data_IF_278110015816
#
_entry.id   IF_278110015816
#
_cell.length_a   1.000
_cell.length_b   1.000
_cell.length_c   1.000
_cell.angle_alpha   90.00
_cell.angle_beta   90.00
_cell.angle_gamma   90.00
#
_symmetry.space_group_name_H-M   'P 1'
#
loop_
_entity.id
_entity.type
_entity.pdbx_description
1 polymer ?
#
# COMPACT_ATOMS: atom_id res chain seq x y z
N UNK A 1 -12.23 16.25 1.46
CA UNK A 1 -11.25 15.41 2.13
C UNK A 1 -10.68 15.99 3.40
N UNK A 2 -11.14 15.37 4.45
CA UNK A 2 -11.06 15.81 5.77
C UNK A 2 -9.90 15.92 6.12
N UNK A 3 -9.30 16.55 7.14
CA UNK A 3 -8.32 16.94 7.60
C UNK A 3 -7.27 15.38 7.98
N UNK A 4 -8.27 14.21 8.84
CA UNK A 4 -7.25 13.42 8.97
C UNK A 4 -7.02 12.06 7.65
N UNK A 5 -8.11 12.93 6.43
CA UNK A 5 -7.73 11.77 5.94
C UNK A 5 -6.62 12.19 4.94
N UNK A 6 -6.29 13.67 5.02
CA UNK A 6 -5.13 14.82 4.35
C UNK A 6 -4.34 13.96 5.04
N UNK A 7 -3.77 14.02 6.04
CA UNK A 7 -2.78 14.23 7.03
C UNK A 7 -2.22 12.65 7.12
N UNK A 8 -3.16 11.65 7.08
CA UNK A 8 -3.00 10.28 6.27
C UNK A 8 -2.44 9.81 5.15
N UNK A 9 -2.90 10.24 4.12
CA UNK A 9 -2.26 10.37 2.95
C UNK A 9 -1.11 11.32 2.77
N UNK A 10 -0.76 11.88 3.63
CA UNK A 10 0.34 12.71 3.08
C UNK A 10 1.76 11.76 3.49
N UNK A 11 1.44 11.03 5.07
CA UNK A 11 2.32 10.21 5.90
C UNK A 11 2.56 8.81 4.60
N UNK A 12 1.43 8.46 4.40
CA UNK A 12 1.91 7.45 3.00
C UNK A 12 2.67 7.93 1.83
N UNK A 13 2.43 9.13 1.37
CA UNK A 13 2.81 9.47 0.18
C UNK A 13 4.18 9.49 0.56
N UNK A 14 4.55 10.43 1.62
CA UNK A 14 6.09 10.58 2.38
C UNK A 14 6.77 9.40 2.53
N UNK A 15 6.23 8.17 2.36
CA UNK A 15 6.63 7.13 3.07
C UNK A 15 7.38 6.22 2.15
N UNK A 16 8.93 5.61 2.46
CA UNK A 16 9.05 4.35 1.79
C UNK A 16 9.51 2.75 2.68
N UNK A 17 8.56 3.17 3.41
CA UNK A 17 8.50 1.43 4.64
C UNK A 17 7.47 0.95 4.31
N UNK A 18 6.44 1.20 3.45
CA UNK A 18 4.59 0.47 3.13
C UNK A 18 4.55 0.33 4.28
N UNK A 19 3.71 1.80 5.02
CA UNK A 19 3.46 1.26 6.58
C UNK A 19 2.13 0.37 6.50
N UNK A 20 2.23 -0.34 7.66
CA UNK A 20 0.41 -0.87 8.18
C UNK A 20 0.14 0.34 8.96
N UNK A 21 -1.55 -0.30 8.91
CA UNK A 21 -2.27 0.60 10.26
C UNK A 21 -1.75 1.19 11.10
N UNK A 22 -1.13 -0.07 11.84
CA UNK A 22 -0.77 0.68 13.08
C UNK A 22 0.37 1.24 13.11
N UNK A 23 1.29 1.39 12.43
CA UNK A 23 2.60 2.14 12.06
C UNK A 23 2.00 3.43 11.55
N UNK A 24 1.00 3.39 11.29
CA UNK A 24 0.73 4.86 10.55
C UNK A 24 -0.20 5.48 11.76
N UNK A 25 -0.74 5.06 12.77
CA UNK A 25 -1.56 5.43 14.02
C UNK A 25 -0.39 5.57 14.70
N UNK A 26 0.85 5.12 14.99
CA UNK A 26 2.15 5.09 16.06
C UNK A 26 2.74 6.74 15.20
N UNK A 27 3.02 6.69 14.01
CA UNK A 27 3.82 7.67 13.64
C UNK A 27 2.56 9.34 13.90
N UNK A 28 1.21 9.26 13.83
CA UNK A 28 0.35 10.20 13.82
C UNK A 28 1.01 10.52 15.27
N UNK A 29 0.51 9.61 16.43
CA UNK A 29 0.49 9.46 17.69
C UNK A 29 1.87 10.43 17.91
N UNK A 30 2.97 9.99 17.52
CA UNK A 30 4.41 10.62 17.98
C UNK A 30 4.45 11.99 17.15
N UNK A 31 3.47 12.78 16.22
CA UNK A 31 3.29 13.84 15.69
C UNK A 31 2.41 14.65 16.40
N UNK A 32 1.99 13.69 17.85
CA UNK A 32 0.87 14.91 18.58
C UNK A 32 -0.38 14.79 17.84
N UNK A 33 -1.16 14.26 16.76
CA UNK A 33 -2.09 14.17 15.81
C UNK A 33 -3.01 13.40 16.71
N UNK A 34 -3.97 13.65 17.57
CA UNK A 34 -4.90 13.03 18.74
C UNK A 34 -6.17 11.91 17.28
N UNK A 35 -5.68 11.03 17.06
CA UNK A 35 -6.80 10.14 16.35
C UNK A 35 -6.94 8.72 16.93
N UNK A 36 -7.95 8.18 16.69
CA UNK A 36 -7.96 6.48 17.36
C UNK A 36 -8.03 6.02 16.24
N UNK A 37 -7.31 4.77 16.63
CA UNK A 37 -6.67 3.66 15.33
C UNK A 37 -7.80 3.07 14.79
N UNK A 38 -9.21 3.74 15.38
CA UNK A 38 -10.66 3.26 14.29
C UNK A 38 -10.66 4.33 13.43
N UNK A 39 -10.49 5.55 13.66
CA UNK A 39 -10.41 7.04 12.47
C UNK A 39 -9.03 6.49 11.66
N UNK A 40 -7.82 5.71 11.87
CA UNK A 40 -6.87 5.10 10.85
C UNK A 40 -7.51 4.32 9.42
N UNK A 41 -8.40 3.29 10.29
CA UNK A 41 -8.64 1.93 9.26
C UNK A 41 -9.33 2.83 8.50
N UNK A 42 -10.48 3.15 9.18
CA UNK A 42 -11.63 3.75 8.24
C UNK A 42 -11.05 4.90 7.16
N UNK A 43 -10.43 5.71 7.20
CA UNK A 43 -9.65 6.63 6.97
C UNK A 43 -8.81 5.87 5.47
N UNK A 44 -8.03 5.05 5.70
CA UNK A 44 -7.13 3.92 5.09
C UNK A 44 -7.96 3.53 4.11
N UNK A 45 -9.34 2.73 4.75
CA UNK A 45 -9.90 2.13 3.82
C UNK A 45 -10.87 2.71 2.80
N UNK A 46 -11.21 4.02 3.31
CA UNK A 46 -11.57 5.19 2.29
C UNK A 46 -10.56 5.72 0.95
N UNK A 47 -10.00 6.01 1.56
CA UNK A 47 -8.67 6.36 0.33
C UNK A 47 -8.30 5.14 -0.45
N UNK A 48 -8.14 3.76 0.01
CA UNK A 48 -7.94 2.92 -1.10
C UNK A 48 -8.80 2.55 -1.71
N UNK A 49 -10.37 2.36 -1.37
CA UNK A 49 -11.41 2.32 -2.16
C UNK A 49 -11.48 3.88 -3.00
N UNK A 50 -10.64 4.96 -2.87
CA UNK A 50 -11.02 6.26 -4.01
C UNK A 50 -9.97 6.16 -4.81
N UNK A 51 -9.60 4.95 -4.59
CA UNK A 51 -7.92 4.92 -5.02
C UNK A 51 -6.74 5.87 -5.47
N UNK A 52 -6.53 5.86 -4.48
CA UNK A 52 -5.56 7.60 -3.76
C UNK A 52 -4.35 6.99 -2.56
N UNK A 53 -4.77 5.31 -2.59
CA UNK A 53 -3.39 4.73 -2.02
C UNK A 53 -3.65 3.21 -2.91
N UNK A 54 -2.43 2.87 -2.29
CA UNK A 54 -2.51 0.71 -3.11
C UNK A 54 -2.87 0.23 -1.10
N UNK A 55 -3.15 -1.07 -1.03
CA UNK A 55 -2.86 -1.96 -0.25
C UNK A 55 -1.98 -3.28 -0.84
N UNK A 56 -1.15 -3.52 0.23
CA UNK A 56 -0.09 -4.56 -0.32
C UNK A 56 -0.58 -6.00 0.85
N UNK A 57 -1.76 -6.86 0.14
CA UNK A 57 -1.88 -7.81 0.78
C UNK A 57 -1.00 -9.22 1.23
N UNK A 58 -0.47 -9.07 2.24
CA UNK A 58 0.76 -10.34 2.41
C UNK A 58 0.17 -11.44 3.29
N UNK A 59 0.14 -12.61 2.68
CA UNK A 59 -0.38 -13.83 3.62
C UNK A 59 0.14 -13.92 5.20
N UNK A 60 -0.72 -13.54 6.19
CA UNK A 60 0.32 -14.05 7.51
C UNK A 60 0.54 -12.69 7.85
N UNK A 61 0.47 -11.67 7.52
CA UNK A 61 0.82 -10.37 7.68
C UNK A 61 -0.12 -9.38 7.86
N UNK A 62 -0.10 -8.20 8.61
CA UNK A 62 -0.89 -7.19 8.24
C UNK A 62 -1.17 -6.24 6.95
N UNK A 63 -2.01 -5.86 6.35
CA UNK A 63 -1.64 -5.42 5.20
C UNK A 63 -1.20 -3.99 5.47
N UNK A 64 0.12 -3.85 4.40
CA UNK A 64 0.68 -2.65 4.06
C UNK A 64 0.16 -1.62 3.21
N UNK A 65 -0.07 -0.65 3.56
CA UNK A 65 -0.30 0.69 2.50
C UNK A 65 0.90 1.29 1.89
N UNK A 66 0.65 1.92 0.20
CA UNK A 66 1.26 2.81 -0.04
C UNK A 66 1.18 3.70 -1.04
N UNK A 67 1.91 4.82 -1.73
CA UNK A 67 1.43 5.30 -3.02
C UNK A 67 1.06 4.83 -3.75
N UNK A 68 0.05 5.84 -5.14
CA UNK A 68 0.03 4.85 -6.57
C UNK A 68 0.72 5.20 -7.21
N UNK A 69 2.35 5.44 -6.96
CA UNK A 69 2.89 5.08 -7.40
C UNK A 69 3.13 3.45 -8.46
N UNK A 70 3.51 3.32 -9.60
CA UNK A 70 3.49 2.09 -9.51
C UNK A 70 5.04 1.44 -9.48
N UNK A 71 5.07 0.49 -8.76
CA UNK A 71 6.25 -0.21 -8.40
C UNK A 71 5.88 -1.42 -7.74
N UNK A 72 6.87 -2.99 -8.44
CA UNK A 72 6.42 -4.29 -7.77
C UNK A 72 7.19 -4.65 -6.59
N UNK A 73 6.70 -5.50 -5.91
CA UNK A 73 7.52 -5.75 -4.25
C UNK A 73 8.12 -7.53 -4.32
N UNK A 74 8.86 -7.46 -3.85
CA UNK A 74 9.53 -8.60 -3.33
C UNK A 74 8.93 -9.19 -1.72
N UNK A 75 8.53 -9.91 -1.64
CA UNK A 75 8.35 -10.53 -0.33
C UNK A 75 8.57 -11.69 0.23
N UNK A 76 9.19 -11.30 1.76
CA UNK A 76 9.86 -12.71 2.47
C UNK A 76 8.99 -13.69 2.70
N UNK A 77 9.13 -14.79 2.42
CA UNK A 77 7.65 -15.80 2.87
C UNK A 77 8.31 -16.20 4.58
N UNK A 78 9.48 -16.11 5.37
CA UNK A 78 9.58 -15.89 6.19
C UNK A 78 9.89 -14.93 7.17
N UNK A 79 9.86 -13.86 7.03
CA UNK A 79 9.72 -12.69 8.30
C UNK A 79 8.73 -11.44 7.44
N UNK A 80 7.65 -11.63 6.16
CA UNK A 80 7.09 -10.70 5.69
C UNK A 80 8.34 -9.51 4.72
N UNK A 81 9.11 -8.93 5.45
CA UNK A 81 9.60 -8.19 4.58
C UNK A 81 9.09 -7.88 3.19
N UNK A 82 9.37 -6.66 3.04
CA UNK A 82 8.39 -5.77 1.89
C UNK A 82 9.93 -4.85 1.06
N UNK A 83 10.32 -5.62 -0.19
CA UNK A 83 11.02 -5.01 -0.62
C UNK A 83 10.58 -4.27 -2.12
N UNK A 84 10.58 -2.72 -2.49
CA UNK A 84 10.37 -2.24 -3.93
C UNK A 84 11.26 -2.79 -4.46
N UNK A 85 11.11 -3.36 -6.46
CA UNK A 85 11.59 -3.42 -7.10
C UNK A 85 10.92 -3.25 -8.38
N UNK A 86 11.81 -2.45 -9.09
CA UNK A 86 11.31 -2.19 -10.91
C UNK A 86 11.96 -3.37 -11.55
N UNK A 87 10.80 -4.02 -11.93
CA UNK A 87 10.59 -5.21 -13.41
C UNK A 87 9.99 -4.12 -14.57
N UNK A 88 10.47 -4.92 -15.42
CA UNK A 88 9.90 -4.51 -17.04
C UNK A 88 8.14 -4.79 -17.23
N UNK A 89 7.72 -3.86 -17.84
CA UNK A 89 5.74 -3.74 -17.91
C UNK A 89 5.26 -5.07 -18.27
N UNK A 90 4.71 -5.32 -17.93
CA UNK A 90 4.16 -6.89 -18.39
C UNK A 90 2.59 -6.36 -18.92
N UNK A 91 1.91 -5.15 -19.01
CA UNK A 91 0.70 -5.00 -19.62
C UNK A 91 0.34 -5.88 -21.04
N UNK A 92 1.69 -5.39 -21.59
CA UNK A 92 1.10 -5.87 -23.06
C UNK A 92 0.96 -7.48 -23.02
N UNK A 93 2.06 -8.14 -22.27
CA UNK A 93 1.96 -9.67 -22.26
C UNK A 93 0.37 -10.26 -21.46
N UNK A 94 0.47 -9.74 -20.61
CA UNK A 94 -1.42 -9.85 -19.76
C UNK A 94 -2.31 -9.68 -20.50
N UNK A 95 -2.11 -8.66 -21.29
CA UNK A 95 -3.16 -8.16 -22.34
C UNK A 95 -3.38 -9.31 -23.16
N UNK A 96 -2.49 -9.54 -23.98
CA UNK A 96 -1.89 -10.85 -24.94
C UNK A 96 -2.59 -11.90 -24.86
N UNK A 97 -1.96 -12.16 -23.30
CA UNK A 97 -2.43 -14.10 -22.81
C UNK A 97 -3.52 -13.71 -22.04
N UNK A 98 -4.35 -12.77 -21.96
CA UNK A 98 -5.44 -13.02 -20.96
C UNK A 98 -6.54 -12.50 -21.83
N UNK A 99 -6.75 -11.97 -23.12
CA UNK A 99 -7.82 -11.28 -24.23
C UNK A 99 -8.11 -9.76 -23.46
N UNK A 100 -7.69 -9.36 -22.44
CA UNK A 100 -8.45 -8.54 -21.46
C UNK A 100 -7.78 -6.96 -21.59
N UNK A 101 -8.24 -6.17 -21.43
CA UNK A 101 -7.66 -4.72 -21.48
C UNK A 101 -7.68 -4.38 -19.96
N UNK A 102 -6.20 -4.29 -19.90
CA UNK A 102 -5.47 -4.39 -18.19
C UNK A 102 -5.25 -2.79 -18.06
N UNK A 103 -6.28 -2.25 -16.92
CA UNK A 103 -5.93 -1.28 -16.66
C UNK A 103 -4.93 -1.01 -15.57
N UNK A 104 -4.50 -1.91 -14.64
CA UNK A 104 -3.16 -1.60 -13.68
C UNK A 104 -3.07 -2.94 -13.29
N UNK A 105 -2.24 -3.21 -13.06
CA UNK A 105 -1.87 -4.65 -12.12
C UNK A 105 -1.08 -4.71 -10.93
N UNK A 106 -0.83 -5.37 -9.90
CA UNK A 106 -0.07 -5.31 -8.81
C UNK A 106 0.88 -6.61 -8.89
N UNK A 107 2.47 -6.62 -9.03
CA UNK A 107 3.18 -7.98 -9.06
C UNK A 107 3.54 -7.99 -7.63
N UNK A 108 3.16 -9.27 -6.74
CA UNK A 108 4.41 -9.38 -5.37
C UNK A 108 4.83 -10.94 -5.69
N UNK A 109 6.02 -10.59 -5.30
CA UNK A 109 6.75 -11.98 -5.71
C UNK A 109 7.22 -12.60 -4.15
N UNK A 110 7.03 -13.56 -4.31
CA UNK A 110 7.59 -14.22 -2.83
C UNK A 110 8.97 -14.96 -2.73
N UNK A 111 9.58 -14.59 -2.20
CA UNK A 111 11.11 -15.62 -2.00
C UNK A 111 11.40 -15.80 -0.54
N UNK A 112 12.26 -16.75 -0.38
CA UNK A 112 12.82 -17.46 0.47
C UNK A 112 13.81 -16.70 1.31
#
# INVERSE_FOLDING_TARGET
MNKNAQIILDTINASTDHPTAEQVYLSLKEQGTKVSIATVYNNLASLYAKGLIRKVAVPGFPDRYDNVTRHDHLVCQNCGRLVDVSLEDFTESIQRDSGAQIISYDLNITYL
#
